data_IF_731973568109
#
_entry.id   IF_731973568109
#
_cell.length_a   1.000
_cell.length_b   1.000
_cell.length_c   1.000
_cell.angle_alpha   90.00
_cell.angle_beta   90.00
_cell.angle_gamma   90.00
#
_symmetry.space_group_name_H-M   'P 1'
#
loop_
_entity.id
_entity.type
_entity.pdbx_description
1 polymer ?
#
# COMPACT_ATOMS: atom_id res chain seq x y z
N UNK A 1 -39.43 -8.43 73.28
CA UNK A 1 -39.15 -9.52 73.14
C UNK A 1 -38.78 -8.62 71.79
N UNK A 2 -37.26 -7.53 71.39
CA UNK A 2 -37.15 -6.86 70.34
C UNK A 2 -36.53 -8.03 69.26
N UNK A 3 -37.43 -8.51 68.14
CA UNK A 3 -36.51 -8.98 66.70
C UNK A 3 -35.48 -7.99 66.39
N UNK A 4 -34.15 -8.71 66.27
CA UNK A 4 -32.82 -8.44 65.52
C UNK A 4 -33.52 -8.67 63.81
N UNK A 5 -33.80 -7.77 62.84
CA UNK A 5 -33.75 -8.44 61.58
C UNK A 5 -32.12 -7.78 61.31
N UNK A 6 -31.20 -8.91 60.98
CA UNK A 6 -29.34 -8.77 60.61
C UNK A 6 -30.33 -8.96 59.10
N UNK A 7 -29.89 -7.83 57.92
CA UNK A 7 -29.72 -7.53 56.64
C UNK A 7 -28.46 -7.87 56.49
N UNK A 8 -28.10 -8.71 55.61
CA UNK A 8 -27.20 -9.73 55.14
C UNK A 8 -27.08 -8.64 53.82
N UNK A 9 -26.20 -7.55 53.90
CA UNK A 9 -25.68 -7.06 52.22
C UNK A 9 -25.03 -7.93 51.87
N UNK A 10 -25.75 -8.79 50.98
CA UNK A 10 -24.52 -9.39 49.80
C UNK A 10 -24.12 -8.67 48.64
N UNK A 11 -22.96 -8.22 49.26
CA UNK A 11 -22.21 -7.65 48.25
C UNK A 11 -21.70 -8.51 46.65
N UNK A 12 -22.31 -8.40 45.75
CA UNK A 12 -21.93 -8.98 44.50
C UNK A 12 -20.96 -8.23 44.22
N UNK A 13 -19.37 -8.25 44.24
CA UNK A 13 -18.39 -7.94 43.46
C UNK A 13 -18.10 -8.75 42.07
N UNK A 14 -19.53 -7.92 41.02
CA UNK A 14 -19.14 -8.16 39.75
C UNK A 14 -17.47 -8.00 39.89
N UNK A 15 -16.98 -8.71 39.93
CA UNK A 15 -15.24 -8.92 39.52
C UNK A 15 -15.53 -7.90 38.03
N UNK A 16 -15.16 -7.03 37.81
CA UNK A 16 -14.70 -6.31 36.56
C UNK A 16 -13.03 -7.09 36.64
N UNK A 17 -13.13 -7.87 35.49
CA UNK A 17 -12.07 -8.25 34.97
C UNK A 17 -11.32 -7.41 34.19
N UNK A 18 -10.41 -6.75 34.50
CA UNK A 18 -9.51 -5.65 34.17
C UNK A 18 -9.07 -6.81 33.17
N UNK A 19 -9.69 -5.85 31.85
CA UNK A 19 -9.44 -6.65 29.82
C UNK A 19 -7.78 -6.61 30.62
N UNK A 20 -6.73 -7.51 30.47
CA UNK A 20 -5.07 -7.25 30.09
C UNK A 20 -4.89 -6.35 29.21
N UNK A 21 -3.89 -5.18 29.15
CA UNK A 21 -3.38 -4.35 28.17
C UNK A 21 -3.28 -5.14 27.34
N UNK A 22 -3.65 -4.97 26.04
CA UNK A 22 -2.90 -5.12 24.81
C UNK A 22 -1.40 -5.16 24.52
N UNK A 23 -0.81 -5.99 24.47
CA UNK A 23 0.40 -5.71 24.26
C UNK A 23 1.25 -6.17 23.06
N UNK A 24 2.16 -5.64 22.51
CA UNK A 24 3.02 -5.54 21.33
C UNK A 24 3.36 -7.13 20.86
N UNK A 25 3.84 -7.70 21.71
CA UNK A 25 3.89 -9.25 21.88
C UNK A 25 3.02 -10.26 21.57
N UNK A 26 1.66 -9.71 22.54
CA UNK A 26 0.64 -10.48 21.57
C UNK A 26 -0.16 -9.93 20.31
N UNK A 27 0.43 -8.77 19.89
CA UNK A 27 0.06 -8.43 18.72
C UNK A 27 0.98 -9.08 17.43
N UNK A 28 2.32 -9.44 17.33
CA UNK A 28 3.26 -9.94 16.98
C UNK A 28 2.62 -11.86 16.92
N UNK A 29 2.33 -12.08 18.36
CA UNK A 29 1.91 -13.84 18.10
C UNK A 29 1.19 -14.08 17.31
N UNK A 30 -0.15 -13.47 17.53
CA UNK A 30 -1.41 -13.37 16.85
C UNK A 30 -0.95 -13.04 15.26
N UNK A 31 -0.53 -11.94 14.80
CA UNK A 31 -0.25 -12.05 13.61
C UNK A 31 0.82 -13.03 13.04
N UNK A 32 1.35 -13.49 13.58
CA UNK A 32 2.96 -14.39 13.21
C UNK A 32 1.54 -15.73 12.64
N UNK A 33 0.62 -16.16 13.51
CA UNK A 33 0.34 -17.21 13.48
C UNK A 33 -0.92 -17.17 12.34
N UNK A 34 -1.63 -16.19 12.21
CA UNK A 34 -2.43 -15.85 11.33
C UNK A 34 -1.73 -16.10 10.02
N UNK A 35 -0.72 -15.62 9.73
CA UNK A 35 0.51 -15.87 8.10
C UNK A 35 0.79 -16.62 8.29
N UNK A 36 1.32 -17.20 9.04
CA UNK A 36 1.86 -18.78 8.95
C UNK A 36 0.84 -19.79 8.80
N UNK A 37 -0.73 -20.06 8.71
CA UNK A 37 -1.17 -20.60 8.78
C UNK A 37 -1.83 -20.37 7.47
N UNK A 38 -2.01 -19.12 6.70
CA UNK A 38 -2.08 -18.94 5.17
C UNK A 38 -1.48 -19.63 4.39
N UNK A 39 0.09 -19.84 4.79
CA UNK A 39 1.10 -19.90 3.93
C UNK A 39 1.33 -21.28 3.86
N UNK A 40 0.48 -22.11 5.08
CA UNK A 40 0.92 -23.36 4.97
C UNK A 40 -0.42 -23.80 4.52
N UNK A 41 -1.75 -23.74 4.14
CA UNK A 41 -3.08 -23.21 3.14
C UNK A 41 -2.67 -23.23 2.03
N UNK A 42 -1.79 -22.18 1.90
CA UNK A 42 -1.51 -21.80 0.01
C UNK A 42 -1.03 -22.97 -0.63
N UNK A 43 0.30 -23.39 0.26
CA UNK A 43 1.31 -24.51 -0.31
C UNK A 43 0.64 -25.55 -0.36
N UNK A 44 -0.25 -26.04 0.48
CA UNK A 44 -1.14 -27.47 0.31
C UNK A 44 -1.95 -27.04 -1.32
N UNK A 45 -2.71 -26.00 -1.40
CA UNK A 45 -3.78 -25.56 -2.61
C UNK A 45 -2.75 -25.52 -4.07
N UNK A 46 -1.75 -24.76 -4.18
CA UNK A 46 -0.49 -24.93 -5.12
C UNK A 46 0.18 -26.52 -5.15
N UNK A 47 0.38 -27.50 -3.97
CA UNK A 47 0.84 -28.67 -4.50
C UNK A 47 -0.46 -29.38 -4.93
N UNK A 48 -1.72 -29.25 -4.45
CA UNK A 48 -2.85 -29.66 -5.22
C UNK A 48 -3.06 -29.34 -6.72
N UNK A 49 -2.73 -28.17 -6.90
CA UNK A 49 -2.48 -27.63 -8.05
C UNK A 49 -1.66 -28.41 -9.37
N UNK A 50 -0.51 -28.42 -8.66
CA UNK A 50 0.81 -29.05 -9.40
C UNK A 50 0.39 -30.46 -9.41
N UNK A 51 -0.22 -31.54 -8.77
CA UNK A 51 -0.77 -32.84 -8.75
C UNK A 51 -1.73 -33.15 -10.08
N UNK A 52 -3.27 -31.84 -9.99
CA UNK A 52 -4.37 -31.98 -10.31
C UNK A 52 -4.34 -30.53 -11.81
N UNK A 53 -3.53 -30.71 -12.79
CA UNK A 53 -3.61 -29.85 -13.54
C UNK A 53 -5.20 -29.07 -14.25
N UNK A 54 -6.18 -30.46 -14.12
CA UNK A 54 -7.48 -30.32 -14.78
C UNK A 54 -8.33 -29.55 -13.50
N UNK A 55 -8.07 -29.31 -12.40
CA UNK A 55 -8.95 -28.59 -10.96
C UNK A 55 -8.18 -27.35 -11.01
N UNK A 56 -7.38 -26.77 -11.50
CA UNK A 56 -6.45 -25.82 -11.23
C UNK A 56 -7.20 -24.56 -10.89
N UNK A 57 -8.42 -24.29 -11.92
CA UNK A 57 -9.47 -23.04 -12.19
C UNK A 57 -10.34 -22.56 -10.85
N UNK A 58 -10.59 -24.44 -10.24
CA UNK A 58 -11.25 -24.65 -9.63
C UNK A 58 -10.85 -24.45 -7.88
N UNK A 59 -9.08 -24.85 -7.64
CA UNK A 59 -8.57 -24.20 -6.88
C UNK A 59 -8.10 -23.31 -6.87
N UNK A 60 -7.76 -22.49 -7.61
CA UNK A 60 -7.67 -20.93 -7.94
C UNK A 60 -9.24 -19.95 -7.06
N UNK A 61 -10.13 -20.45 -7.22
CA UNK A 61 -11.80 -19.69 -6.90
C UNK A 61 -11.23 -20.10 -5.38
N UNK A 62 -10.73 -21.23 -4.83
CA UNK A 62 -10.63 -21.41 -3.15
C UNK A 62 -9.25 -20.73 -2.81
N UNK A 63 -8.30 -19.97 -3.67
CA UNK A 63 -6.83 -19.63 -3.06
C UNK A 63 -7.35 -18.00 -3.01
N UNK A 64 -8.22 -17.51 -3.90
CA UNK A 64 -8.47 -16.28 -3.59
C UNK A 64 -9.89 -16.28 -2.72
N UNK A 65 -10.66 -17.67 -2.44
CA UNK A 65 -10.99 -16.89 -1.37
C UNK A 65 -10.46 -16.92 0.33
N UNK A 66 -9.40 -17.72 0.52
CA UNK A 66 -8.78 -17.97 1.34
C UNK A 66 -8.07 -16.46 1.63
N UNK A 67 -7.26 -15.83 0.34
CA UNK A 67 -6.95 -14.78 0.55
C UNK A 67 -7.18 -13.72 1.27
N UNK A 68 -9.01 -13.46 0.59
CA UNK A 68 -10.10 -12.58 0.94
C UNK A 68 -10.53 -12.90 2.75
N UNK A 69 -10.58 -13.73 3.20
CA UNK A 69 -10.67 -14.32 4.31
C UNK A 69 -9.22 -13.80 5.32
N UNK A 70 -8.45 -14.45 4.69
CA UNK A 70 -6.80 -13.67 5.77
C UNK A 70 -6.34 -12.06 5.84
N UNK A 71 -7.04 -11.28 4.59
CA UNK A 71 -6.89 -10.02 4.65
C UNK A 71 -8.31 -9.00 5.33
N UNK A 72 -9.08 -9.98 5.32
CA UNK A 72 -10.41 -9.59 6.53
C UNK A 72 -9.95 -9.63 7.55
N UNK A 73 -9.55 -10.86 8.19
CA UNK A 73 -8.83 -11.17 9.32
C UNK A 73 -7.50 -10.41 9.96
N UNK A 74 -7.03 -10.14 9.41
CA UNK A 74 -5.61 -9.37 9.18
C UNK A 74 -6.29 -7.43 9.39
N UNK A 75 -7.13 -7.42 8.87
CA UNK A 75 -7.41 -5.65 8.83
C UNK A 75 -7.96 -5.80 10.65
N UNK A 76 -8.66 -6.79 11.01
CA UNK A 76 -9.43 -6.64 12.26
C UNK A 76 -8.43 -6.99 13.41
N UNK A 77 -7.50 -7.29 13.30
CA UNK A 77 -6.32 -8.22 14.27
C UNK A 77 -5.98 -6.42 14.04
N UNK A 78 -5.29 -5.55 13.08
CA UNK A 78 -4.74 -4.44 13.09
C UNK A 78 -5.93 -3.94 14.19
N UNK A 79 -6.78 -3.63 14.16
CA UNK A 79 -7.85 -2.26 14.67
C UNK A 79 -8.05 -2.72 16.00
N UNK A 80 -7.54 -4.02 16.18
CA UNK A 80 -8.13 -4.66 17.72
C UNK A 80 -6.80 -4.24 18.58
N UNK A 81 -5.81 -4.29 18.19
CA UNK A 81 -4.14 -3.92 18.24
C UNK A 81 -3.67 -2.47 18.23
N UNK A 82 -4.66 -1.73 17.29
CA UNK A 82 -4.50 -0.32 17.00
C UNK A 82 -3.89 0.82 18.00
N UNK A 83 -3.81 0.48 19.55
CA UNK A 83 -3.41 1.11 20.73
C UNK A 83 -1.94 0.38 21.01
N UNK A 84 -1.40 -0.29 20.07
CA UNK A 84 0.14 -0.96 19.80
C UNK A 84 0.89 -0.06 18.95
N UNK A 85 2.17 0.06 18.61
CA UNK A 85 2.93 0.48 17.53
C UNK A 85 2.68 -0.22 16.33
N UNK A 86 2.78 -1.62 16.40
CA UNK A 86 3.22 -2.30 15.23
C UNK A 86 1.49 -2.67 14.49
N UNK A 87 0.17 -2.67 15.65
CA UNK A 87 -0.94 -3.12 15.22
C UNK A 87 -1.45 -1.29 14.27
N UNK A 88 -1.03 -0.54 14.84
CA UNK A 88 -1.20 1.35 14.20
C UNK A 88 -0.39 0.72 12.71
N UNK A 89 0.55 0.07 12.89
CA UNK A 89 1.47 0.62 11.64
C UNK A 89 0.41 -0.64 10.33
N UNK A 90 0.22 -1.20 11.20
CA UNK A 90 -1.01 -2.38 10.48
C UNK A 90 -2.03 -1.83 9.56
N UNK A 91 -2.63 -0.97 10.63
CA UNK A 91 -3.66 -0.44 10.39
C UNK A 91 -3.37 0.51 9.30
N UNK A 92 -2.45 1.31 9.04
CA UNK A 92 -1.78 2.37 8.51
C UNK A 92 -1.59 1.16 7.02
N UNK A 93 -0.75 0.39 6.72
CA UNK A 93 -0.69 -0.48 5.75
C UNK A 93 -1.79 -0.98 4.93
N UNK A 94 -2.71 -1.36 5.74
CA UNK A 94 -4.23 -2.22 5.09
C UNK A 94 -5.34 -0.86 5.13
N UNK A 95 -4.95 0.33 5.13
CA UNK A 95 -6.03 1.67 5.23
C UNK A 95 -6.58 1.78 3.65
N UNK A 96 -5.99 1.21 2.74
CA UNK A 96 -7.15 1.18 1.01
C UNK A 96 -8.33 0.19 1.33
N UNK A 97 -8.39 -0.51 1.84
CA UNK A 97 -8.77 -1.87 2.17
C UNK A 97 -9.92 -1.65 3.54
N UNK A 98 -9.95 -0.30 3.83
CA UNK A 98 -10.91 0.34 5.16
C UNK A 98 -11.75 1.83 4.54
N UNK A 99 -12.88 1.36 4.87
CA UNK A 99 -13.88 2.75 4.79
C UNK A 99 -13.07 3.38 5.71
N UNK A 100 -12.89 4.96 4.88
CA UNK A 100 -12.33 5.75 5.81
C UNK A 100 -12.76 6.30 7.18
N UNK A 101 -14.16 6.09 6.97
CA UNK A 101 -15.44 6.23 8.22
C UNK A 101 -14.67 5.01 10.01
N UNK A 102 -14.42 4.08 8.93
CA UNK A 102 -13.91 3.21 10.05
C UNK A 102 -12.19 3.67 10.73
N UNK A 103 -11.75 4.23 9.37
CA UNK A 103 -10.16 4.92 10.20
C UNK A 103 -10.15 5.97 11.39
N UNK A 104 -11.62 6.61 10.98
CA UNK A 104 -11.79 7.54 12.16
C UNK A 104 -12.08 7.12 13.12
N UNK A 105 -12.42 5.94 13.32
CA UNK A 105 -13.39 5.82 15.00
C UNK A 105 -12.25 5.19 15.22
N UNK A 106 -11.42 4.18 14.50
CA UNK A 106 -9.73 3.80 15.34
C UNK A 106 -9.24 4.77 15.62
N UNK A 107 -8.82 5.60 14.46
CA UNK A 107 -7.85 6.94 15.63
C UNK A 107 -8.50 7.70 16.57
N UNK A 108 -9.41 7.87 16.63
CA UNK A 108 -10.24 8.88 17.67
C UNK A 108 -10.94 8.11 18.91
N UNK A 109 -10.18 6.62 19.06
CA UNK A 109 -10.49 5.44 20.05
C UNK A 109 -9.11 5.30 20.32
N UNK A 110 -7.89 6.40 19.81
CA UNK A 110 -6.31 5.85 20.55
C UNK A 110 -6.58 6.99 21.92
N UNK A 111 -5.45 6.39 22.66
CA UNK A 111 -4.52 7.85 23.01
C UNK A 111 -3.99 8.55 22.07
N UNK A 112 -4.04 10.15 22.91
CA UNK A 112 -3.55 11.19 22.24
C UNK A 112 -2.30 10.81 21.58
N UNK A 113 -1.31 10.36 22.26
CA UNK A 113 0.04 10.00 22.25
C UNK A 113 0.06 8.88 20.77
N UNK A 114 -0.52 8.41 20.86
CA UNK A 114 -0.56 6.98 19.62
C UNK A 114 -1.38 8.13 18.06
N UNK A 115 -2.43 8.70 18.63
CA UNK A 115 -3.25 9.68 17.39
C UNK A 115 -1.65 10.85 16.62
N UNK A 116 -0.58 11.00 18.09
CA UNK A 116 0.08 12.12 17.17
C UNK A 116 1.25 11.58 16.80
N UNK A 117 1.33 9.89 17.37
CA UNK A 117 2.81 8.96 16.49
C UNK A 117 2.78 9.39 14.93
N UNK A 118 3.88 8.65 14.52
CA UNK A 118 3.86 8.54 12.87
C UNK A 118 3.13 8.05 12.43
N UNK A 119 2.38 6.98 13.17
CA UNK A 119 1.25 6.55 12.19
C UNK A 119 0.20 7.10 11.93
N UNK A 120 -0.32 7.52 13.21
CA UNK A 120 -1.55 8.10 13.79
C UNK A 120 -1.46 9.63 12.64
N UNK A 121 -0.70 9.91 12.63
CA UNK A 121 -0.35 11.31 11.67
C UNK A 121 -0.51 10.67 10.07
N UNK A 122 0.48 9.82 9.55
CA UNK A 122 -0.16 8.87 8.38
C UNK A 122 -1.52 8.79 7.81
N UNK A 123 -2.49 7.95 8.89
CA UNK A 123 -3.56 7.58 8.83
C UNK A 123 -4.55 8.74 9.05
N UNK A 124 -3.94 10.18 9.68
CA UNK A 124 -5.00 11.18 9.74
C UNK A 124 -4.83 12.14 8.16
N UNK A 125 -3.63 11.93 7.78
CA UNK A 125 -3.58 12.53 6.65
C UNK A 125 -4.19 11.77 5.57
N UNK A 126 -4.22 10.46 5.32
CA UNK A 126 -5.47 9.31 4.53
C UNK A 126 -6.76 9.92 4.43
N UNK A 127 -6.85 10.10 5.89
CA UNK A 127 -8.36 10.48 6.51
C UNK A 127 -8.84 11.72 5.54
N UNK A 128 -7.93 12.66 5.84
CA UNK A 128 -8.27 14.42 5.51
C UNK A 128 -8.16 14.37 3.79
N UNK A 129 -7.73 13.40 2.91
CA UNK A 129 -7.04 14.00 1.72
C UNK A 129 -7.87 12.56 0.76
N UNK A 130 -8.25 13.72 -0.03
CA UNK A 130 -9.03 12.22 -1.45
C UNK A 130 -7.59 11.73 -2.35
N UNK A 131 -7.96 10.65 -2.26
CA UNK A 131 -6.76 9.84 -3.19
C UNK A 131 -7.32 10.45 -4.47
N UNK A 132 -5.97 10.20 -5.43
CA UNK A 132 -6.19 10.47 -6.84
C UNK A 132 -6.52 9.14 -7.45
N UNK A 133 -8.26 9.05 -7.84
CA UNK A 133 -7.99 8.32 -9.24
C UNK A 133 -8.06 8.24 -10.55
N UNK A 134 -8.53 7.63 -11.62
CA UNK A 134 -9.04 7.38 -13.06
C UNK A 134 -9.77 8.92 -12.89
N UNK A 135 -9.27 9.68 -14.03
CA UNK A 135 -9.90 11.31 -14.01
C UNK A 135 -9.24 12.42 -13.62
N UNK A 136 -8.53 12.24 -11.99
CA UNK A 136 -8.22 13.27 -11.69
C UNK A 136 -6.88 13.82 -12.33
N UNK A 137 -6.48 15.20 -11.90
CA UNK A 137 -5.38 15.34 -12.19
C UNK A 137 -4.26 15.19 -11.33
N UNK A 138 -3.08 14.75 -12.21
CA UNK A 138 -2.01 14.33 -11.26
C UNK A 138 -1.43 16.01 -10.29
N UNK A 139 -1.06 15.12 -9.04
CA UNK A 139 -0.45 16.18 -7.99
C UNK A 139 0.76 16.61 -7.81
N UNK A 140 1.38 17.61 -8.23
CA UNK A 140 2.84 17.79 -8.47
C UNK A 140 3.39 17.96 -6.73
N UNK A 141 4.29 17.15 -6.03
CA UNK A 141 4.98 17.16 -5.02
C UNK A 141 6.69 16.97 -5.10
N UNK A 142 7.54 17.66 -4.09
CA UNK A 142 8.77 18.27 -4.13
C UNK A 142 9.43 16.60 -3.93
N UNK A 143 10.54 16.18 -4.64
CA UNK A 143 10.97 15.17 -4.70
C UNK A 143 12.49 15.32 -5.48
N UNK A 144 13.44 14.72 -5.34
CA UNK A 144 14.86 14.64 -5.83
C UNK A 144 15.26 13.53 -7.03
N UNK A 145 16.29 13.92 -7.55
CA UNK A 145 16.64 12.88 -8.38
C UNK A 145 18.12 12.26 -7.75
N UNK A 146 18.59 11.14 -8.88
CA UNK A 146 19.60 10.65 -7.93
C UNK A 146 21.09 11.32 -8.29
N UNK A 147 21.38 12.56 -8.42
CA UNK A 147 22.21 13.31 -8.68
C UNK A 147 21.79 14.33 -7.22
N UNK A 148 21.06 14.44 -6.47
CA UNK A 148 20.47 15.01 -5.44
C UNK A 148 19.78 16.52 -5.84
N UNK A 149 19.61 16.76 -7.04
CA UNK A 149 18.55 17.59 -7.15
C UNK A 149 17.46 17.68 -7.21
N UNK A 150 16.43 18.91 -7.20
CA UNK A 150 15.19 18.87 -6.91
C UNK A 150 14.97 18.42 -8.35
N UNK A 151 13.55 17.51 -8.49
CA UNK A 151 12.91 16.74 -9.83
C UNK A 151 12.28 18.24 -10.13
N UNK A 152 12.84 19.12 -11.50
CA UNK A 152 11.51 20.11 -12.21
C UNK A 152 10.57 19.65 -12.58
N UNK A 153 8.77 19.72 -12.52
CA UNK A 153 7.73 19.07 -13.07
C UNK A 153 8.11 19.63 -14.63
N UNK A 154 8.30 20.69 -14.94
CA UNK A 154 8.52 21.15 -16.27
C UNK A 154 8.73 20.52 -17.01
N UNK A 155 10.35 19.27 -16.90
CA UNK A 155 10.06 18.69 -18.33
C UNK A 155 9.01 17.64 -18.71
N UNK A 156 7.87 17.53 -17.94
CA UNK A 156 6.72 16.79 -18.01
C UNK A 156 5.74 17.46 -19.08
N UNK A 157 5.76 18.84 -19.13
CA UNK A 157 4.80 19.46 -19.59
C UNK A 157 3.98 18.92 -21.09
N UNK A 158 3.27 18.96 -21.46
CA UNK A 158 2.65 18.33 -22.97
C UNK A 158 2.81 16.68 -23.04
N UNK A 159 3.72 16.23 -22.00
CA UNK A 159 4.27 14.84 -22.32
C UNK A 159 3.22 13.98 -21.50
N UNK A 160 2.78 12.79 -21.82
CA UNK A 160 1.91 11.75 -20.70
C UNK A 160 2.98 11.06 -20.14
N UNK A 161 2.63 10.89 -18.65
CA UNK A 161 3.38 10.66 -17.42
C UNK A 161 2.77 9.01 -17.42
N UNK A 162 3.79 8.05 -17.43
CA UNK A 162 4.00 6.88 -16.86
C UNK A 162 4.60 6.51 -15.70
N UNK A 163 4.05 7.02 -14.29
CA UNK A 163 4.11 7.15 -12.69
C UNK A 163 4.13 6.02 -12.19
N UNK A 164 5.48 5.02 -11.78
CA UNK A 164 4.84 4.24 -10.98
C UNK A 164 5.60 4.20 -9.77
N UNK A 165 4.84 3.55 -8.78
CA UNK A 165 5.52 3.89 -7.15
C UNK A 165 6.27 2.05 -7.27
N UNK A 166 7.25 2.17 -6.93
CA UNK A 166 8.56 0.85 -6.98
C UNK A 166 8.37 0.29 -7.95
N UNK A 167 8.34 -0.98 -7.38
CA UNK A 167 8.24 -1.82 -7.92
C UNK A 167 9.20 -2.81 -9.30
N UNK A 168 10.15 -2.55 -9.70
CA UNK A 168 10.84 -2.26 -10.19
C UNK A 168 11.59 -3.83 -10.25
N UNK A 169 11.47 -3.77 -8.42
CA UNK A 169 11.97 -5.41 -8.18
C UNK A 169 10.71 -6.62 -8.37
N UNK A 170 10.04 -5.85 -8.24
CA UNK A 170 8.64 -6.90 -8.17
C UNK A 170 8.33 -7.62 -9.25
N UNK A 171 8.14 -6.62 -10.34
CA UNK A 171 8.15 -6.98 -11.67
C UNK A 171 8.60 -8.44 -11.98
N UNK A 172 9.88 -8.18 -11.82
CA UNK A 172 10.32 -8.96 -12.87
C UNK A 172 11.19 -9.20 -13.90
N UNK A 173 11.72 -9.91 -14.75
CA UNK A 173 12.74 -9.51 -16.20
C UNK A 173 11.49 -9.14 -17.18
N UNK A 174 10.22 -10.00 -17.10
CA UNK A 174 9.27 -9.83 -17.94
C UNK A 174 8.41 -8.66 -17.73
N UNK A 175 7.96 -8.36 -16.55
CA UNK A 175 7.68 -6.53 -16.46
C UNK A 175 8.23 -5.80 -16.66
N UNK A 176 10.17 -5.89 -16.51
CA UNK A 176 10.72 -4.87 -17.06
C UNK A 176 10.87 -4.84 -18.90
N UNK A 177 11.06 -5.60 -19.05
CA UNK A 177 10.77 -6.29 -20.34
C UNK A 177 9.55 -5.53 -21.06
N UNK A 178 8.32 -5.37 -20.80
CA UNK A 178 7.12 -4.59 -20.98
C UNK A 178 7.01 -3.52 -21.05
N UNK A 179 7.71 -2.90 -19.55
CA UNK A 179 8.08 -1.55 -19.46
C UNK A 179 9.20 -0.92 -20.44
N UNK A 180 10.04 -1.73 -20.97
CA UNK A 180 11.23 -1.18 -22.11
C UNK A 180 10.45 -0.98 -23.23
N UNK A 181 9.32 -2.41 -23.98
CA UNK A 181 8.94 -2.39 -24.56
C UNK A 181 7.83 -0.77 -25.18
N UNK A 182 6.81 -0.02 -23.84
CA UNK A 182 6.28 0.85 -24.35
C UNK A 182 7.46 2.14 -24.26
N UNK A 183 8.62 2.07 -23.50
CA UNK A 183 9.33 3.28 -23.98
C UNK A 183 10.07 3.25 -25.44
N UNK A 184 10.33 1.67 -25.86
CA UNK A 184 10.41 1.82 -27.32
C UNK A 184 9.72 2.53 -28.43
N UNK A 185 8.50 1.99 -28.42
CA UNK A 185 6.95 2.22 -29.10
C UNK A 185 6.82 3.70 -29.17
N UNK A 186 7.08 4.47 -28.09
CA UNK A 186 7.04 6.17 -27.74
C UNK A 186 7.51 7.00 -28.32
N UNK A 187 7.19 8.33 -28.35
CA UNK A 187 8.54 9.43 -28.38
C UNK A 187 8.93 9.57 -26.99
N UNK A 188 10.27 10.32 -27.25
CA UNK A 188 10.63 11.41 -25.81
C UNK A 188 9.98 12.28 -25.76
N UNK A 189 9.29 12.85 -26.61
CA UNK A 189 8.35 13.80 -27.08
C UNK A 189 7.26 13.88 -26.45
N UNK A 190 6.88 12.61 -26.34
CA UNK A 190 5.41 12.00 -25.69
C UNK A 190 4.90 11.64 -24.67
N UNK A 191 6.27 10.98 -23.82
CA UNK A 191 6.50 10.01 -22.60
C UNK A 191 7.18 10.08 -21.50
N UNK A 192 7.01 10.57 -20.71
CA UNK A 192 8.08 10.25 -19.60
C UNK A 192 7.71 9.51 -18.71
N UNK A 193 9.00 8.63 -18.27
CA UNK A 193 9.18 7.70 -17.20
C UNK A 193 9.00 8.48 -16.18
N UNK A 194 8.08 7.97 -14.75
CA UNK A 194 9.14 8.62 -13.30
C UNK A 194 8.58 7.39 -12.82
N UNK A 195 10.14 6.85 -12.10
CA UNK A 195 9.93 6.27 -10.62
C UNK A 195 10.39 6.55 -9.45
N UNK A 196 8.85 6.57 -8.85
CA UNK A 196 9.35 7.08 -7.09
C UNK A 196 9.76 5.90 -6.59
N UNK A 197 10.40 6.02 -6.05
CA UNK A 197 11.57 4.98 -4.94
C UNK A 197 11.32 5.32 -3.59
N UNK A 198 10.73 4.77 -2.86
CA UNK A 198 10.73 5.02 -1.03
C UNK A 198 11.89 3.94 -0.68
N UNK A 199 12.86 5.60 -0.32
CA UNK A 199 14.26 5.43 0.44
C UNK A 199 13.90 6.19 1.28
N UNK A 200 15.31 6.28 2.01
CA UNK A 200 15.66 7.69 3.17
C UNK A 200 16.69 8.18 3.06
N UNK A 201 17.19 7.78 2.34
CA UNK A 201 18.67 8.86 1.56
C UNK A 201 19.08 8.75 -0.13
N UNK A 202 19.48 9.70 -0.14
CA UNK A 202 20.21 9.93 -1.68
C UNK A 202 21.20 8.93 -2.11
N UNK A 203 21.91 8.09 -0.63
CA UNK A 203 22.42 7.10 -1.41
C UNK A 203 21.77 5.54 -1.66
N UNK A 204 20.89 5.55 -0.72
CA UNK A 204 19.70 4.44 -0.90
C UNK A 204 19.18 4.34 -2.08
N UNK A 205 19.04 5.58 -2.82
CA UNK A 205 17.67 6.08 -4.23
C UNK A 205 19.19 5.48 -5.11
N UNK A 206 20.34 6.51 -4.82
CA UNK A 206 21.27 6.27 -5.72
C UNK A 206 21.69 4.40 -6.00
N UNK A 207 22.03 3.33 -5.06
CA UNK A 207 22.10 2.39 -5.32
C UNK A 207 21.05 1.16 -5.46
N UNK A 208 19.91 1.81 -5.28
CA UNK A 208 18.69 1.28 -6.26
C UNK A 208 18.23 1.87 -7.43
N UNK A 209 19.34 2.80 -7.96
CA UNK A 209 19.08 2.74 -9.26
C UNK A 209 19.89 1.56 -10.23
N UNK A 210 21.20 1.71 -9.40
CA UNK A 210 22.27 1.18 -9.99
C UNK A 210 21.25 -0.48 -10.31
N UNK A 211 20.87 -0.86 -9.30
CA UNK A 211 20.48 -2.08 -9.24
C UNK A 211 19.77 -2.42 -10.23
N UNK A 212 18.44 -2.09 -10.48
CA UNK A 212 17.35 -1.75 -11.38
C UNK A 212 17.31 -0.99 -12.57
N UNK A 213 18.64 -1.07 -12.96
CA UNK A 213 19.31 -0.28 -14.24
C UNK A 213 17.95 0.05 -15.40
N UNK A 214 17.53 0.90 -15.75
CA UNK A 214 16.94 0.87 -17.05
C UNK A 214 17.46 1.80 -18.08
N UNK A 215 18.02 1.81 -19.20
CA UNK A 215 18.45 2.88 -20.09
C UNK A 215 17.13 3.01 -20.91
N UNK A 216 16.90 4.41 -20.75
CA UNK A 216 16.02 4.98 -21.45
C UNK A 216 16.53 7.05 -21.14
N UNK A 217 16.22 7.57 -21.94
CA UNK A 217 16.36 9.18 -22.26
C UNK A 217 15.22 9.54 -21.32
N UNK A 218 14.39 10.18 -21.36
CA UNK A 218 12.79 10.20 -20.06
C UNK A 218 13.23 9.43 -19.07
N UNK A 219 13.76 8.88 -18.35
CA UNK A 219 13.41 8.38 -17.21
C UNK A 219 13.88 8.81 -16.39
N UNK A 220 13.10 9.01 -14.78
CA UNK A 220 13.70 9.56 -13.39
C UNK A 220 13.25 8.66 -12.59
N UNK A 221 14.17 8.55 -12.00
CA UNK A 221 14.16 7.65 -10.75
C UNK A 221 14.52 8.66 -9.81
N UNK A 222 13.29 9.07 -8.82
CA UNK A 222 13.00 9.96 -7.69
C UNK A 222 13.05 9.87 -6.39
N UNK A 223 13.19 10.16 -5.05
CA UNK A 223 12.50 10.10 -3.79
C UNK A 223 12.08 11.28 -3.21
N UNK A 224 11.20 11.01 -2.07
CA UNK A 224 11.41 12.37 -1.30
C UNK A 224 11.88 12.24 0.07
N UNK A 225 12.35 10.99 0.24
CA UNK A 225 12.45 10.59 1.56
C UNK A 225 11.52 10.41 2.75
N UNK A 226 10.23 10.77 2.52
CA UNK A 226 9.47 10.71 3.31
C UNK A 226 9.16 9.45 4.17
N UNK A 227 9.53 8.63 3.22
CA UNK A 227 9.22 6.85 3.71
C UNK A 227 7.21 6.77 3.44
N UNK A 228 6.70 6.18 4.99
CA UNK A 228 5.36 6.56 4.52
C UNK A 228 4.09 7.40 4.47
N UNK A 229 5.01 8.57 4.93
CA UNK A 229 4.49 10.00 5.35
C UNK A 229 4.59 10.52 3.60
N UNK A 230 5.02 9.91 2.53
CA UNK A 230 5.51 10.55 1.18
C UNK A 230 3.21 10.84 0.65
N UNK A 231 3.82 11.65 -0.35
CA UNK A 231 2.11 11.70 -1.04
C UNK A 231 1.76 10.51 -2.03
N UNK A 232 3.09 10.00 -2.60
CA UNK A 232 2.88 8.61 -3.12
C UNK A 232 1.73 7.63 -2.55
N UNK A 233 2.37 7.70 -1.11
CA UNK A 233 1.25 6.53 -0.02
C UNK A 233 -0.26 7.64 0.19
N UNK A 234 0.11 8.85 0.13
CA UNK A 234 -1.06 9.42 1.14
C UNK A 234 -2.27 9.87 0.02
N UNK A 235 -1.37 10.69 -0.68
CA UNK A 235 -2.32 11.71 -1.71
C UNK A 235 -2.43 10.77 -3.41
N UNK A 236 -1.59 9.83 -3.85
CA UNK A 236 -2.04 8.86 -4.85
C UNK A 236 -2.74 7.59 -4.44
N UNK A 237 -2.34 7.20 -2.57
CA UNK A 237 -3.56 6.17 -2.63
C UNK A 237 -2.67 4.82 -2.76
N UNK A 238 -1.35 4.61 -3.13
CA UNK A 238 -0.65 3.70 -3.45
C UNK A 238 -0.07 2.61 -1.46
N UNK A 239 0.05 1.79 -2.09
CA UNK A 239 0.66 0.23 -1.14
C UNK A 239 1.16 -0.57 -1.61
N UNK A 240 0.33 -1.17 -2.86
CA UNK A 240 0.93 -2.57 -3.87
C UNK A 240 2.11 -1.55 -4.73
N UNK A 241 2.84 -2.52 -5.15
CA UNK A 241 4.45 -2.30 -5.83
C UNK A 241 4.42 -2.92 -6.80
N UNK A 242 4.47 -2.61 -7.96
CA UNK A 242 4.08 -1.32 -8.73
C UNK A 242 2.96 -1.12 -8.23
N UNK A 243 2.45 0.41 -7.97
CA UNK A 243 0.99 0.78 -8.74
C UNK A 243 2.03 1.82 -9.68
N UNK A 244 0.79 1.41 -10.94
CA UNK A 244 1.26 2.48 -11.95
C UNK A 244 0.12 3.17 -11.69
N UNK A 245 0.55 4.45 -12.98
CA UNK A 245 -0.29 5.80 -13.45
C UNK A 245 0.45 5.98 -14.75
N UNK A 246 -0.94 6.03 -15.32
CA UNK A 246 -0.63 6.82 -16.85
C UNK A 246 -1.28 7.92 -17.39
N UNK A 247 -1.28 8.94 -17.51
CA UNK A 247 -1.90 10.31 -17.74
C UNK A 247 -2.24 10.38 -19.46
N UNK A 248 -2.96 11.20 -19.22
CA UNK A 248 -3.08 12.42 -20.86
C UNK A 248 -1.88 13.05 -20.80
N UNK A 249 -1.55 14.34 -21.85
CA UNK A 249 -1.13 15.21 -21.57
C UNK A 249 -1.19 16.34 -21.14
N UNK A 250 -2.29 16.67 -20.75
CA UNK A 250 -2.69 17.25 -19.89
C UNK A 250 -2.65 16.86 -17.85
N UNK A 251 -1.99 16.19 -17.94
CA UNK A 251 -1.37 15.18 -16.48
C UNK A 251 -3.09 14.66 -15.79
N UNK A 252 -3.98 14.23 -16.79
CA UNK A 252 -5.25 13.48 -16.16
C UNK A 252 -4.46 12.68 -16.55
N UNK A 253 -5.07 11.64 -14.98
CA UNK A 253 -4.46 10.05 -15.04
C UNK A 253 -6.09 9.81 -15.69
N UNK A 254 -5.11 8.92 -16.38
CA UNK A 254 -6.11 7.69 -17.66
C UNK A 254 -6.47 6.14 -17.12
N UNK A 255 -5.59 5.78 -16.60
CA UNK A 255 -5.03 3.90 -15.51
C UNK A 255 -4.37 4.60 -14.68
N UNK A 256 -5.16 3.92 -13.32
CA UNK A 256 -4.55 3.37 -11.86
C UNK A 256 -4.41 2.18 -11.60
N UNK A 257 -3.40 1.21 -11.62
CA UNK A 257 -3.41 -0.05 -11.47
C UNK A 257 -2.55 -0.63 -10.62
N UNK A 258 -2.38 -1.91 -10.12
CA UNK A 258 -1.58 -2.50 -9.27
C UNK A 258 -0.96 -3.20 -10.78
N UNK A 259 0.49 -3.39 -10.52
CA UNK A 259 1.71 -4.31 -11.53
C UNK A 259 0.98 -3.11 -12.73
N UNK A 260 2.23 -3.59 -13.62
CA UNK A 260 2.02 -2.77 -15.13
C UNK A 260 1.02 -3.43 -16.55
N UNK A 261 -0.07 -3.17 -15.75
CA UNK A 261 -1.28 -3.55 -16.92
C UNK A 261 -0.93 -2.88 -18.29
N UNK A 262 -0.49 -3.35 -19.17
CA UNK A 262 0.22 -2.66 -20.12
C UNK A 262 -1.57 -2.99 -21.13
N UNK A 263 -2.36 -3.39 -21.18
CA UNK A 263 -3.71 -3.94 -22.00
C UNK A 263 -4.44 -3.21 -21.90
N UNK A 264 -4.65 -2.32 -20.48
CA UNK A 264 -5.17 -1.29 -20.11
C UNK A 264 -4.70 0.06 -20.03
N UNK A 265 -3.14 -0.11 -20.63
CA UNK A 265 -2.82 1.18 -20.93
C UNK A 265 -2.42 1.48 -22.23
N UNK A 266 -2.90 0.65 -23.21
CA UNK A 266 -2.34 0.36 -24.61
C UNK A 266 -3.55 1.52 -25.36
N UNK A 267 -5.01 1.46 -25.26
CA UNK A 267 -5.66 2.44 -25.78
C UNK A 267 -5.37 4.14 -25.19
N UNK A 268 -4.24 4.26 -24.62
CA UNK A 268 -4.05 5.34 -24.12
C UNK A 268 -2.59 6.20 -24.16
N UNK A 269 -1.89 5.37 -24.69
CA UNK A 269 -0.41 5.49 -25.01
C UNK A 269 -0.21 6.21 -26.58
N UNK A 270 0.74 7.40 -26.51
CA UNK A 270 0.55 8.09 -27.56
C UNK A 270 1.93 7.18 -28.16
N UNK A 271 1.71 6.34 -28.76
CA UNK A 271 2.82 5.27 -30.17
C UNK A 271 3.11 6.26 -31.00
N UNK A 272 4.18 5.52 -31.44
CA UNK A 272 5.08 6.59 -32.87
C UNK A 272 4.25 5.24 -33.74
N UNK A 273 3.59 6.10 -34.62
CA UNK A 273 3.14 5.39 -35.89
C UNK A 273 4.56 4.92 -36.67
N UNK A 274 4.60 3.18 -36.40
CA UNK A 274 5.33 2.91 -37.32
C UNK A 274 4.95 3.20 -38.94
#
# INVERSE_FOLDING_TARGET
MKKLILIVCLCTVWGLRAQQPLTEEMYLHEDSILWISYEARMNELYGLMQQAPEKKDSLMLVADKELNEVLEKNWKLAIRYASVPSGLQRVYMTRLDMPKDTLVRVLASLPAEMQDSFYGRCIRGHIETDQIEEGDPVVEFPCVTIDGSEFDWSVAEGKQLLMLYSGLSCMGEWGRQQLKEIYEQTSRDDLLVFVYWPCESLEALQQAREQYEFECDNYYFVSDFKGDATPMKIKYGTQATPTCFLTDRDHTVKVKCMGLDVDRMEPYLARTKK
#
